data_IF_284118991312
#
_entry.id   IF_284118991312
#
_cell.length_a   1.000
_cell.length_b   1.000
_cell.length_c   1.000
_cell.angle_alpha   90.00
_cell.angle_beta   90.00
_cell.angle_gamma   90.00
#
_symmetry.space_group_name_H-M   'P 1'
#
loop_
_entity.id
_entity.type
_entity.pdbx_description
1 polymer ?
#
# COMPACT_ATOMS: atom_id res chain seq x y z
N UNK A 1 3.32 33.22 -15.22
CA UNK A 1 2.54 33.75 -13.99
C UNK A 1 1.46 32.90 -13.36
N UNK A 2 1.67 31.48 -13.06
CA UNK A 2 0.63 30.28 -12.79
C UNK A 2 0.31 30.94 -11.09
N UNK A 3 -1.32 31.54 -11.16
CA UNK A 3 -1.59 32.14 -10.28
C UNK A 3 -1.80 30.51 -9.29
N UNK A 4 -1.43 30.27 -8.18
CA UNK A 4 -1.49 28.88 -7.32
C UNK A 4 -2.98 29.82 -6.38
N UNK A 5 -4.24 29.17 -7.08
CA UNK A 5 -5.63 29.19 -6.66
C UNK A 5 -5.69 28.55 -5.07
N UNK A 6 -5.05 28.79 -3.96
CA UNK A 6 -5.46 28.16 -2.94
C UNK A 6 -7.22 28.51 -2.71
N UNK A 7 -7.63 27.45 -3.31
CA UNK A 7 -9.27 27.20 -2.86
C UNK A 7 -8.76 27.11 -1.77
N UNK A 8 -9.68 27.66 -0.65
CA UNK A 8 -10.16 27.35 0.40
C UNK A 8 -10.89 26.20 0.52
N UNK A 9 -10.47 25.42 1.46
CA UNK A 9 -11.02 24.11 1.56
C UNK A 9 -12.49 23.98 2.40
N UNK A 10 -13.47 23.47 1.75
CA UNK A 10 -15.26 23.48 2.07
C UNK A 10 -15.35 23.03 3.45
N UNK A 11 -16.07 23.21 3.98
CA UNK A 11 -16.56 23.22 5.17
C UNK A 11 -16.81 21.51 5.10
N UNK A 12 -17.13 20.76 4.29
CA UNK A 12 -18.18 19.77 3.87
C UNK A 12 -16.17 18.96 3.44
N UNK A 13 -15.40 19.37 3.12
CA UNK A 13 -14.47 18.34 2.89
C UNK A 13 -13.67 17.91 3.84
N UNK A 14 -13.30 19.78 4.64
CA UNK A 14 -13.13 18.98 6.02
C UNK A 14 -13.60 18.10 7.24
N UNK A 15 -15.16 18.08 6.99
CA UNK A 15 -15.82 17.15 7.67
C UNK A 15 -15.40 15.68 6.82
N UNK A 16 -15.55 15.20 5.99
CA UNK A 16 -15.14 14.06 4.80
C UNK A 16 -13.49 13.67 5.23
N UNK A 17 -12.60 14.57 5.26
CA UNK A 17 -11.32 14.36 6.31
C UNK A 17 -11.19 13.33 7.53
N UNK A 18 -12.07 14.23 8.12
CA UNK A 18 -12.17 13.74 9.85
C UNK A 18 -13.14 12.61 9.83
N UNK A 19 -13.70 11.99 8.70
CA UNK A 19 -14.59 11.29 8.96
C UNK A 19 -13.81 9.88 8.56
N UNK A 20 -13.04 9.69 7.27
CA UNK A 20 -11.92 9.16 6.76
C UNK A 20 -10.37 8.94 7.76
N UNK A 21 -10.21 9.87 8.89
CA UNK A 21 -9.59 10.16 9.74
C UNK A 21 -10.12 9.09 10.80
N UNK A 22 -11.27 8.73 11.06
CA UNK A 22 -11.96 8.44 12.49
C UNK A 22 -11.47 6.72 11.69
N UNK A 23 -12.13 6.91 10.26
CA UNK A 23 -12.39 5.36 9.84
C UNK A 23 -10.56 4.74 9.55
N UNK A 24 -10.14 5.10 9.12
CA UNK A 24 -8.42 4.36 9.26
C UNK A 24 -7.88 4.55 10.27
N UNK A 25 -7.86 5.42 11.50
CA UNK A 25 -7.83 5.04 12.80
C UNK A 25 -8.55 3.37 13.18
N UNK A 26 -9.49 3.56 13.19
CA UNK A 26 -10.33 2.26 13.66
C UNK A 26 -9.92 1.05 13.42
N UNK A 27 -9.78 0.93 11.37
CA UNK A 27 -8.92 0.17 10.86
C UNK A 27 -8.00 -0.41 10.75
N UNK A 28 -6.67 0.66 10.82
CA UNK A 28 -5.46 0.08 12.07
C UNK A 28 -5.57 0.01 13.21
N UNK A 29 -4.40 -1.49 13.26
CA UNK A 29 -3.73 -1.50 14.94
C UNK A 29 -2.87 -0.24 15.56
N UNK A 30 -2.36 0.15 14.14
CA UNK A 30 -1.07 1.90 14.49
C UNK A 30 -1.29 2.14 13.24
N UNK A 31 -1.39 3.30 13.39
CA UNK A 31 -1.03 4.78 11.93
C UNK A 31 -0.68 5.83 12.46
N UNK A 32 0.36 6.76 12.36
CA UNK A 32 1.15 7.82 12.84
C UNK A 32 0.81 8.83 11.81
N UNK A 33 1.04 10.10 12.12
CA UNK A 33 1.40 11.10 10.78
C UNK A 33 0.72 11.11 9.79
N UNK A 34 -1.00 10.26 10.18
CA UNK A 34 -2.06 10.58 9.46
C UNK A 34 -2.30 11.56 8.38
N UNK A 35 -2.47 12.19 7.47
CA UNK A 35 -2.65 13.47 7.11
C UNK A 35 -4.19 12.94 5.69
N UNK A 36 -4.87 13.76 5.39
CA UNK A 36 -5.63 13.42 4.82
C UNK A 36 -6.03 14.83 4.08
N UNK A 37 -5.99 14.75 2.37
CA UNK A 37 -6.36 16.02 1.93
C UNK A 37 -7.51 15.77 0.79
N UNK A 38 -8.80 16.75 1.14
CA UNK A 38 -9.73 16.15 0.03
C UNK A 38 -9.60 17.42 -0.73
N UNK A 39 -9.45 17.82 -2.06
CA UNK A 39 -9.49 18.89 -3.21
C UNK A 39 -11.47 19.11 -3.47
N UNK A 40 -11.67 19.75 -2.91
CA UNK A 40 -13.33 20.03 -3.71
C UNK A 40 -13.87 21.12 -2.95
N UNK A 41 -14.44 22.38 -3.64
CA UNK A 41 -15.59 22.78 -2.65
C UNK A 41 -16.52 22.40 -2.33
N UNK A 42 -17.39 22.75 -1.07
CA UNK A 42 -18.55 22.23 -0.43
C UNK A 42 -19.70 22.17 -1.66
N UNK A 43 -19.71 23.23 -2.25
CA UNK A 43 -20.54 23.24 -3.77
C UNK A 43 -20.39 22.10 -4.39
N UNK A 44 -19.01 21.44 -4.88
CA UNK A 44 -18.99 20.22 -5.79
C UNK A 44 -18.99 19.31 -5.15
N UNK A 45 -18.68 19.05 -3.78
CA UNK A 45 -18.89 17.71 -2.39
C UNK A 45 -20.72 17.43 -2.98
N UNK A 46 -21.19 18.20 -2.69
CA UNK A 46 -23.00 18.08 -3.13
C UNK A 46 -23.15 17.35 -4.45
N UNK A 47 -22.38 17.96 -5.27
CA UNK A 47 -22.79 17.45 -6.84
C UNK A 47 -22.50 16.35 -6.63
N UNK A 48 -21.24 15.30 -5.46
CA UNK A 48 -20.85 14.44 -5.74
C UNK A 48 -19.34 14.14 -6.63
N UNK A 49 -18.96 15.21 -6.67
CA UNK A 49 -17.70 15.93 -7.54
C UNK A 49 -16.56 16.33 -6.22
N UNK A 50 -14.96 15.40 -6.35
CA UNK A 50 -14.24 15.58 -5.74
C UNK A 50 -12.96 15.30 -6.91
N UNK A 51 -12.25 16.43 -6.95
CA UNK A 51 -11.14 16.24 -7.50
C UNK A 51 -10.12 15.92 -7.54
N UNK A 52 -9.25 15.41 -6.21
CA UNK A 52 -8.38 15.13 -5.91
C UNK A 52 -8.92 14.66 -4.43
N UNK A 53 -8.37 13.43 -3.98
CA UNK A 53 -7.87 12.65 -2.41
C UNK A 53 -6.62 12.77 -1.99
N UNK A 54 -5.94 13.05 -1.41
CA UNK A 54 -4.48 12.52 -0.74
C UNK A 54 -4.36 11.83 0.30
N UNK A 55 -3.88 10.78 0.70
CA UNK A 55 -4.19 10.03 2.44
C UNK A 55 -2.27 10.28 2.57
N UNK A 56 -1.61 10.20 3.40
CA UNK A 56 -0.30 9.89 3.62
C UNK A 56 -0.59 9.78 5.15
N UNK A 57 0.35 8.52 5.41
CA UNK A 57 0.32 8.13 6.87
C UNK A 57 1.91 7.33 7.20
N UNK A 58 2.30 6.89 8.17
CA UNK A 58 3.50 7.07 8.23
C UNK A 58 3.33 5.62 9.62
N UNK A 59 4.04 4.51 10.06
CA UNK A 59 4.07 4.01 10.69
C UNK A 59 2.65 3.00 11.10
N UNK A 60 2.71 2.34 9.74
CA UNK A 60 1.14 1.38 9.36
C UNK A 60 1.05 0.29 10.53
N UNK A 61 0.08 -0.33 10.73
CA UNK A 61 0.10 -1.64 11.07
C UNK A 61 -1.75 -1.77 10.73
N UNK A 62 -1.92 -2.80 9.43
CA UNK A 62 -3.14 -2.98 8.87
C UNK A 62 -3.20 -4.02 8.96
N UNK A 63 -3.79 -5.08 9.81
CA UNK A 63 -3.86 -6.62 9.67
C UNK A 63 -2.53 -7.26 9.31
N UNK A 64 -1.74 -6.89 10.68
CA UNK A 64 -0.06 -7.72 10.44
C UNK A 64 0.47 -6.91 8.92
N UNK A 65 0.12 -6.26 8.25
CA UNK A 65 1.04 -6.12 7.33
C UNK A 65 1.58 -4.35 8.03
N UNK A 66 3.04 -4.36 7.87
CA UNK A 66 3.28 -3.09 8.87
C UNK A 66 4.17 -2.26 7.56
N UNK A 67 3.98 -0.84 7.31
CA UNK A 67 4.33 0.16 6.54
C UNK A 67 4.88 1.03 7.18
N UNK A 68 5.91 1.38 6.33
CA UNK A 68 6.63 2.67 7.50
C UNK A 68 5.90 3.76 6.89
N UNK A 69 5.57 3.88 5.21
CA UNK A 69 5.17 5.01 4.96
C UNK A 69 3.91 4.58 4.14
N UNK A 70 2.82 5.15 3.75
CA UNK A 70 1.91 4.86 2.78
C UNK A 70 1.67 6.24 2.07
N UNK A 71 1.40 6.65 0.64
CA UNK A 71 0.59 7.62 0.46
C UNK A 71 -0.32 6.72 -0.88
N UNK A 72 -1.40 7.50 -0.49
CA UNK A 72 -2.38 7.07 -1.46
C UNK A 72 -2.90 8.58 -2.25
N UNK A 73 -3.16 8.07 -3.55
CA UNK A 73 -3.84 9.13 -4.40
C UNK A 73 -4.91 8.39 -5.25
N UNK A 74 -6.21 9.10 -4.98
CA UNK A 74 -7.08 9.35 -6.24
C UNK A 74 -7.85 10.77 -6.86
N UNK A 75 -7.96 10.71 -8.23
CA UNK A 75 -8.57 11.81 -9.02
C UNK A 75 -9.51 11.46 -9.52
N UNK A 76 -10.58 12.97 -9.53
CA UNK A 76 -11.50 12.92 -10.89
C UNK A 76 -13.15 11.89 -9.67
N UNK A 77 -12.54 11.48 -8.90
CA UNK A 77 -13.83 10.93 -8.62
C UNK A 77 -15.61 11.28 -8.45
N UNK A 78 -16.51 10.72 -8.68
CA UNK A 78 -17.97 11.04 -8.84
C UNK A 78 -18.91 10.10 -8.04
N UNK A 79 -19.26 10.92 -7.35
CA UNK A 79 -20.55 9.67 -6.62
C UNK A 79 -21.87 10.25 -6.81
N UNK A 80 -22.85 9.60 -6.55
CA UNK A 80 -24.34 9.97 -6.06
C UNK A 80 -24.76 9.37 -5.02
N UNK A 81 -25.17 10.40 -4.09
CA UNK A 81 -25.85 10.40 -2.90
C UNK A 81 -27.42 9.95 -2.87
N UNK A 82 -27.69 8.98 -3.00
CA UNK A 82 -29.16 8.45 -3.09
C UNK A 82 -29.67 8.53 -1.34
N UNK A 83 -30.50 9.52 -0.54
CA UNK A 83 -30.97 9.92 0.15
C UNK A 83 -31.96 9.26 0.53
N UNK A 84 -32.58 8.44 -0.22
CA UNK A 84 -33.65 7.35 0.13
C UNK A 84 -33.60 5.57 0.54
N UNK A 85 -32.26 5.89 0.37
CA UNK A 85 -31.67 4.58 0.60
C UNK A 85 -30.17 5.01 2.01
N UNK A 86 -29.69 5.98 2.30
CA UNK A 86 -28.39 6.54 2.90
C UNK A 86 -27.71 6.03 2.29
N UNK A 87 -27.33 5.82 0.41
CA UNK A 87 -26.79 4.59 -0.05
C UNK A 87 -25.41 5.97 -1.12
N UNK A 88 -24.43 5.28 -0.69
CA UNK A 88 -23.55 6.19 -1.53
C UNK A 88 -22.96 5.41 -3.00
N UNK A 89 -23.41 5.58 -4.23
CA UNK A 89 -22.53 4.88 -5.32
C UNK A 89 -21.92 5.58 -6.30
N UNK A 90 -21.00 5.25 -6.58
CA UNK A 90 -19.73 5.46 -7.61
C UNK A 90 -20.38 5.67 -9.05
N UNK A 91 -19.98 6.82 -10.08
CA UNK A 91 -20.45 7.06 -10.89
C UNK A 91 -19.51 5.76 -12.06
N UNK A 92 -18.24 6.05 -11.83
CA UNK A 92 -16.97 4.84 -12.20
C UNK A 92 -16.45 4.39 -11.41
N UNK A 93 -15.44 3.61 -11.74
CA UNK A 93 -14.12 2.83 -10.88
C UNK A 93 -13.86 4.21 -10.67
N UNK A 94 -12.95 4.04 -9.01
CA UNK A 94 -12.12 4.92 -8.67
C UNK A 94 -11.01 4.26 -9.12
N UNK A 95 -9.21 5.02 -9.55
CA UNK A 95 -8.22 4.55 -9.90
C UNK A 95 -7.66 5.11 -8.34
N UNK A 96 -6.92 4.39 -7.84
CA UNK A 96 -6.25 4.63 -6.42
C UNK A 96 -4.84 4.42 -6.91
N UNK A 97 -3.91 5.31 -6.98
CA UNK A 97 -2.32 5.03 -6.82
C UNK A 97 -1.79 4.65 -5.47
N UNK A 98 -1.17 4.31 -5.10
CA UNK A 98 -0.30 3.87 -3.84
C UNK A 98 1.07 4.02 -4.32
N UNK A 99 2.10 4.60 -3.03
CA UNK A 99 3.52 4.38 -2.99
C UNK A 99 3.48 4.15 -1.59
N UNK A 100 4.44 3.19 -1.73
CA UNK A 100 4.86 2.09 -0.32
C UNK A 100 6.10 2.24 -0.34
N UNK A 101 6.43 2.49 1.42
CA UNK A 101 7.75 2.73 1.79
C UNK A 101 7.54 0.86 2.94
N UNK A 102 9.38 0.34 2.75
CA UNK A 102 8.86 -1.00 3.84
C UNK A 102 10.72 -0.72 4.00
N UNK A 103 11.01 -0.71 5.19
CA UNK A 103 12.56 -0.88 5.60
C UNK A 103 12.60 -1.98 5.91
N UNK A 104 13.69 -2.35 6.70
CA UNK A 104 13.76 -4.20 7.36
C UNK A 104 13.04 -4.73 8.67
N UNK A 105 12.60 -3.33 9.49
CA UNK A 105 12.26 -3.50 10.55
C UNK A 105 10.89 -3.95 10.08
N UNK A 106 10.20 -3.13 9.22
CA UNK A 106 8.65 -3.25 8.38
C UNK A 106 8.85 -4.68 8.02
N UNK A 107 9.49 -5.25 7.32
CA UNK A 107 9.83 -6.23 6.45
C UNK A 107 9.90 -7.38 7.46
N UNK A 108 11.04 -7.68 8.23
CA UNK A 108 10.88 -8.25 9.42
C UNK A 108 9.91 -8.52 10.00
N UNK A 109 9.16 -7.48 10.67
CA UNK A 109 7.60 -7.49 11.21
C UNK A 109 6.11 -8.54 10.70
N UNK A 110 6.27 -8.43 9.16
CA UNK A 110 5.66 -8.80 7.92
C UNK A 110 5.65 -10.54 8.08
N UNK A 111 7.41 -10.61 7.27
CA UNK A 111 7.47 -11.90 7.27
C UNK A 111 7.75 -13.15 8.94
N UNK A 112 7.70 -12.22 9.59
CA UNK A 112 7.77 -13.00 11.22
C UNK A 112 5.99 -13.14 12.07
N UNK A 113 5.24 -12.34 11.44
CA UNK A 113 3.52 -12.60 11.54
C UNK A 113 3.15 -14.38 11.23
N UNK A 114 2.06 -14.39 11.70
CA UNK A 114 1.21 -15.34 11.34
C UNK A 114 0.13 -15.02 9.78
N UNK A 115 0.91 -14.02 9.13
CA UNK A 115 0.15 -13.70 8.07
C UNK A 115 0.24 -14.60 7.07
N UNK A 116 -0.80 -15.12 6.70
CA UNK A 116 -1.07 -16.61 5.50
C UNK A 116 -0.41 -15.98 4.04
N UNK A 117 0.04 -14.95 3.68
CA UNK A 117 1.01 -14.76 2.41
C UNK A 117 2.49 -15.29 2.60
N UNK A 118 2.46 -15.27 4.16
CA UNK A 118 4.21 -15.39 4.47
C UNK A 118 4.10 -17.30 4.49
N UNK A 119 3.00 -17.77 5.36
CA UNK A 119 3.50 -19.03 4.63
C UNK A 119 3.33 -19.76 3.49
N UNK A 120 2.38 -19.53 2.50
CA UNK A 120 2.67 -19.77 1.37
C UNK A 120 3.90 -19.27 0.58
N UNK A 121 4.73 -17.85 1.01
CA UNK A 121 5.88 -17.77 0.37
C UNK A 121 7.21 -18.65 1.24
N UNK A 122 6.88 -19.21 2.37
CA UNK A 122 7.92 -19.50 2.91
C UNK A 122 8.01 -20.78 2.33
N UNK A 123 6.98 -21.86 2.16
CA UNK A 123 7.05 -23.14 1.89
C UNK A 123 7.38 -23.47 0.05
N UNK A 124 6.92 -22.17 -0.39
CA UNK A 124 7.66 -21.70 -2.04
C UNK A 124 8.84 -21.50 -2.08
N UNK A 125 9.93 -20.78 -1.55
CA UNK A 125 11.36 -19.98 -1.58
C UNK A 125 11.91 -21.21 -0.62
N UNK A 126 11.72 -21.40 0.37
CA UNK A 126 12.13 -21.96 1.88
C UNK A 126 11.84 -23.19 2.31
N UNK A 127 11.49 -24.18 1.21
CA UNK A 127 11.25 -25.70 1.94
C UNK A 127 10.89 -25.80 3.06
N UNK A 128 9.84 -24.96 3.64
CA UNK A 128 9.65 -24.97 5.21
C UNK A 128 10.44 -24.42 6.11
N UNK A 129 11.52 -24.26 5.90
CA UNK A 129 12.12 -23.91 6.72
C UNK A 129 12.07 -22.42 7.32
N UNK A 130 12.08 -22.51 9.08
CA UNK A 130 11.73 -21.08 9.37
C UNK A 130 12.49 -19.69 9.38
N UNK A 131 12.27 -18.70 8.57
CA UNK A 131 13.48 -18.07 8.69
C UNK A 131 13.98 -17.24 9.72
N UNK A 132 15.12 -17.05 10.19
CA UNK A 132 15.75 -16.62 11.47
C UNK A 132 16.05 -15.31 11.09
N UNK A 133 16.68 -14.35 10.13
CA UNK A 133 16.81 -12.96 9.95
C UNK A 133 16.58 -12.94 8.71
N UNK A 134 16.47 -11.18 8.34
CA UNK A 134 16.21 -10.42 7.19
C UNK A 134 16.89 -9.29 6.93
N UNK A 135 17.35 -8.63 6.16
CA UNK A 135 18.85 -7.83 5.96
C UNK A 135 18.30 -7.11 4.31
N UNK A 136 18.09 -5.62 4.25
CA UNK A 136 18.31 -4.90 3.51
C UNK A 136 19.63 -4.54 3.34
N UNK A 137 20.19 -4.95 2.44
CA UNK A 137 21.80 -4.42 2.28
C UNK A 137 22.45 -4.77 0.90
N UNK A 138 22.15 -3.50 0.38
CA UNK A 138 23.34 -3.62 -1.38
C UNK A 138 22.29 -3.39 -2.39
N UNK A 139 21.09 -3.03 -2.14
CA UNK A 139 19.60 -3.46 -2.73
C UNK A 139 19.18 -4.31 -2.80
N UNK A 140 19.35 -5.71 -1.91
CA UNK A 140 19.01 -6.73 -2.11
C UNK A 140 18.34 -7.06 -0.73
N UNK A 141 17.41 -7.94 -1.04
CA UNK A 141 16.89 -8.63 0.63
C UNK A 141 17.64 -9.82 0.53
N UNK A 142 18.75 -9.59 1.35
CA UNK A 142 19.57 -10.79 2.21
C UNK A 142 18.04 -11.74 3.37
N UNK A 143 17.98 -13.23 3.07
CA UNK A 143 17.47 -14.13 4.15
C UNK A 143 18.20 -15.12 4.31
N UNK A 144 18.31 -15.22 5.72
CA UNK A 144 18.78 -16.50 6.23
C UNK A 144 18.05 -17.62 6.80
N UNK A 145 17.95 -18.89 6.46
CA UNK A 145 17.88 -19.61 6.74
C UNK A 145 18.25 -20.60 7.76
N UNK A 146 17.61 -21.24 8.39
CA UNK A 146 17.81 -22.00 9.94
C UNK A 146 18.73 -23.23 9.43
N UNK A 147 18.73 -23.76 8.31
CA UNK A 147 19.20 -24.96 7.90
C UNK A 147 20.72 -24.83 7.24
N UNK A 148 21.14 -23.03 6.64
CA UNK A 148 22.44 -22.99 6.24
C UNK A 148 23.12 -22.08 7.51
N UNK A 149 23.80 -22.79 8.37
CA UNK A 149 24.49 -21.68 9.35
C UNK A 149 25.36 -21.34 8.80
N UNK A 150 25.26 -19.95 8.52
CA UNK A 150 26.14 -18.54 8.17
C UNK A 150 26.17 -18.33 6.73
N UNK A 151 24.79 -18.55 5.97
CA UNK A 151 24.62 -18.11 4.60
C UNK A 151 23.37 -17.31 4.59
N UNK A 152 23.49 -16.42 4.09
CA UNK A 152 22.34 -15.59 3.63
C UNK A 152 22.09 -15.85 2.18
N UNK A 153 20.71 -16.20 1.21
CA UNK A 153 19.89 -16.32 0.42
C UNK A 153 20.16 -14.90 -0.14
N UNK A 154 20.62 -14.72 -1.17
CA UNK A 154 20.12 -13.01 -2.15
C UNK A 154 18.51 -13.20 -3.00
N UNK A 155 17.86 -12.41 -2.64
CA UNK A 155 16.77 -12.53 -2.74
C UNK A 155 16.52 -11.05 -3.37
N UNK A 156 15.67 -10.86 -4.74
CA UNK A 156 15.43 -9.42 -5.06
C UNK A 156 13.94 -9.57 -5.55
N UNK A 157 13.16 -8.29 -5.28
CA UNK A 157 11.59 -8.25 -5.59
C UNK A 157 11.89 -7.18 -6.80
N UNK A 158 10.98 -7.61 -7.82
CA UNK A 158 10.78 -7.39 -9.21
C UNK A 158 9.30 -7.35 -9.34
N UNK A 159 8.94 -6.35 -10.35
CA UNK A 159 7.65 -6.05 -11.08
C UNK A 159 7.43 -6.71 -12.41
N UNK A 160 6.73 -7.59 -12.57
CA UNK A 160 6.47 -8.13 -14.25
C UNK A 160 5.19 -8.08 -14.50
N UNK A 161 4.45 -7.83 -15.53
CA UNK A 161 3.70 -7.64 -15.89
C UNK A 161 2.03 -7.08 -15.13
N UNK A 162 2.60 -6.34 -14.30
CA UNK A 162 1.74 -5.61 -12.96
C UNK A 162 1.87 -6.62 -11.42
N UNK A 163 2.19 -7.52 -11.86
CA UNK A 163 2.61 -8.60 -10.86
C UNK A 163 3.79 -8.36 -9.71
N UNK A 164 4.08 -8.42 -8.66
CA UNK A 164 5.34 -8.64 -8.50
C UNK A 164 6.19 -10.19 -8.06
N UNK A 165 7.04 -10.07 -8.32
CA UNK A 165 7.86 -11.35 -7.84
C UNK A 165 9.10 -10.99 -6.75
N UNK A 166 9.24 -12.42 -6.41
CA UNK A 166 10.07 -12.52 -5.50
C UNK A 166 11.54 -13.59 -6.54
N UNK A 167 12.60 -12.92 -6.54
CA UNK A 167 13.68 -13.92 -7.46
C UNK A 167 14.74 -14.67 -6.63
N UNK A 168 14.92 -15.21 -5.94
CA UNK A 168 16.37 -15.94 -5.57
C UNK A 168 17.42 -16.49 -6.69
N UNK A 169 18.65 -15.64 -6.76
CA UNK A 169 19.14 -16.03 -7.56
C UNK A 169 20.24 -16.96 -7.65
N UNK A 170 20.22 -18.00 -6.29
CA UNK A 170 21.40 -19.20 -6.27
C UNK A 170 20.45 -20.53 -6.82
N UNK A 171 19.02 -20.03 -6.92
CA UNK A 171 17.98 -21.25 -7.51
C UNK A 171 17.82 -20.85 -8.99
N UNK A 172 17.75 -19.60 -9.33
CA UNK A 172 17.18 -18.63 -10.49
C UNK A 172 15.59 -19.31 -10.27
N UNK A 173 14.97 -19.37 -9.18
CA UNK A 173 13.72 -19.55 -8.86
C UNK A 173 12.85 -18.38 -8.99
N UNK A 174 11.99 -18.01 -9.46
CA UNK A 174 11.13 -16.57 -9.60
C UNK A 174 9.73 -16.93 -9.43
N UNK A 175 9.15 -16.46 -8.01
CA UNK A 175 8.00 -16.91 -7.49
C UNK A 175 6.94 -15.19 -7.39
N UNK A 176 5.48 -15.55 -7.61
CA UNK A 176 4.58 -14.40 -8.11
C UNK A 176 4.53 -14.10 -6.33
N UNK A 177 4.32 -13.35 -5.54
CA UNK A 177 3.49 -13.11 -4.84
C UNK A 177 1.87 -12.74 -5.01
N UNK A 178 1.22 -14.02 -4.20
CA UNK A 178 -0.19 -13.39 -4.31
C UNK A 178 -0.90 -12.31 -3.78
N UNK A 179 -1.09 -11.89 -4.83
CA UNK A 179 -1.70 -10.26 -4.17
C UNK A 179 -3.02 -10.23 -5.49
N UNK A 180 -4.20 -9.31 -4.74
CA UNK A 180 -5.07 -9.04 -5.80
C UNK A 180 -4.92 -8.98 -6.93
N UNK A 181 -5.87 -8.97 -7.46
CA UNK A 181 -5.88 -9.43 -9.05
C UNK A 181 -5.83 -7.74 -9.81
N UNK A 182 -6.49 -7.00 -8.82
CA UNK A 182 -7.43 -5.86 -8.81
C UNK A 182 -5.87 -4.50 -9.00
N UNK A 183 -4.69 -5.27 -8.15
CA UNK A 183 -3.66 -4.49 -8.16
C UNK A 183 -2.76 -4.56 -9.38
N UNK A 184 -2.26 -3.17 -9.70
CA UNK A 184 -1.45 -3.53 -10.93
C UNK A 184 0.32 -2.59 -10.31
N UNK A 185 0.91 -3.33 -10.07
CA UNK A 185 2.32 -3.08 -9.25
C UNK A 185 2.78 -2.26 -10.71
N UNK A 186 3.26 -0.98 -10.48
CA UNK A 186 3.74 -0.55 -11.77
C UNK A 186 6.02 -0.68 -11.43
N UNK A 187 6.12 -0.34 -10.15
CA UNK A 187 7.93 -0.87 -10.22
C UNK A 187 7.82 -0.85 -8.55
N UNK A 188 9.21 -1.24 -8.33
CA UNK A 188 9.59 -1.74 -7.48
C UNK A 188 10.81 -1.46 -6.97
N UNK A 189 11.53 -1.22 -6.19
CA UNK A 189 13.04 -0.69 -6.00
C UNK A 189 13.38 -0.67 -4.89
N UNK A 190 14.76 -1.33 -4.22
CA UNK A 190 15.36 -1.06 -3.32
C UNK A 190 16.34 0.19 -3.09
N UNK A 191 16.17 0.88 -2.16
CA UNK A 191 17.00 2.29 -2.17
C UNK A 191 17.20 2.90 -0.63
N UNK A 192 18.34 3.20 -0.42
CA UNK A 192 18.55 3.42 0.64
C UNK A 192 17.90 2.55 1.91
N UNK A 193 18.21 1.25 1.79
CA UNK A 193 17.54 -0.02 2.83
C UNK A 193 16.00 0.59 2.94
N UNK A 194 15.47 0.85 1.79
CA UNK A 194 13.87 1.15 1.65
C UNK A 194 13.51 0.42 0.52
N UNK A 195 12.63 -0.63 0.93
CA UNK A 195 11.85 -1.57 -0.19
C UNK A 195 10.52 -0.16 -0.74
N UNK A 196 10.39 0.24 -1.73
CA UNK A 196 10.03 1.17 -2.16
C UNK A 196 9.31 0.56 -4.00
N UNK A 197 7.70 0.80 -3.12
CA UNK A 197 6.63 0.10 -4.16
C UNK A 197 5.55 1.41 -4.82
N UNK A 198 5.11 1.21 -5.74
CA UNK A 198 4.55 1.92 -6.72
C UNK A 198 3.21 1.11 -7.30
N UNK A 199 2.01 1.42 -7.10
CA UNK A 199 1.19 0.37 -7.86
C UNK A 199 -0.29 1.10 -7.84
N UNK A 200 -1.42 0.82 -8.79
CA UNK A 200 -2.36 1.27 -8.81
C UNK A 200 -3.18 0.14 -8.35
N UNK A 201 -4.64 0.29 -8.07
CA UNK A 201 -6.27 -0.38 -8.69
C UNK A 201 -6.86 0.01 -8.43
N UNK A 202 -8.02 -0.45 -8.99
CA UNK A 202 -9.32 -0.05 -9.76
C UNK A 202 -10.77 -0.56 -8.17
N UNK A 203 -11.11 0.55 -7.89
CA UNK A 203 -12.19 0.02 -6.78
C UNK A 203 -13.60 -0.14 -7.75
N UNK A 204 -14.16 -1.26 -7.93
CA UNK A 204 -15.26 -0.90 -8.15
C UNK A 204 -16.10 -0.98 -6.86
N UNK A 205 -17.58 -0.63 -7.43
CA UNK A 205 -18.59 -0.56 -6.34
C UNK A 205 -19.76 -0.90 -6.88
N UNK A 206 -19.72 -2.43 -6.27
CA UNK A 206 -21.00 -3.37 -7.43
C UNK A 206 -22.30 -2.98 -6.19
#
# INVERSE_FOLDING_TARGET
MILKQDQEKGVLAKLLEKGINILLKKECNEISNLKIDIFATSFEIIKGILHKITIKAEEINYKDLFFDKIELEANDVKFKFKINNKELKFEKDIIVEFKISLSENSLKKILLSSNWIWDLISHQIFNEDKLENIKIENNHILIKDKKYINQYNKVNIKTKKGNLYLENELYNESIRIPIEEKIFFKYVNIENNLINISAESSIDFD
#
